data_IF_745750253153
#
_entry.id   IF_745750253153
#
_cell.length_a   1.000
_cell.length_b   1.000
_cell.length_c   1.000
_cell.angle_alpha   90.00
_cell.angle_beta   90.00
_cell.angle_gamma   90.00
#
_symmetry.space_group_name_H-M   'P 1'
#
loop_
_entity.id
_entity.type
_entity.pdbx_description
1 polymer ?
#
# COMPACT_ATOMS: atom_id res chain seq x y z
N UNK A 1 -15.32 10.90 13.39
CA UNK A 1 -15.54 11.62 12.21
C UNK A 1 -14.74 13.17 12.50
N UNK A 2 -13.39 13.17 11.69
CA UNK A 2 -12.89 14.37 12.37
C UNK A 2 -13.44 15.29 10.91
N UNK A 3 -14.25 16.59 11.50
CA UNK A 3 -14.92 17.70 10.13
C UNK A 3 -13.51 18.67 9.74
N UNK A 4 -13.15 18.07 8.84
CA UNK A 4 -11.89 18.60 7.95
C UNK A 4 -12.21 19.86 7.55
N UNK A 5 -12.71 20.83 8.14
CA UNK A 5 -12.98 22.35 7.51
C UNK A 5 -11.68 23.20 8.40
N UNK A 6 -9.88 22.67 7.96
CA UNK A 6 -9.42 23.40 8.35
C UNK A 6 -9.43 24.56 7.26
N UNK A 7 -9.71 25.96 7.80
CA UNK A 7 -10.30 27.43 7.40
C UNK A 7 -8.93 27.78 6.08
N UNK A 8 -7.48 27.02 6.59
CA UNK A 8 -6.28 27.60 5.26
C UNK A 8 -6.88 26.31 4.45
N UNK A 9 -7.32 24.88 4.57
CA UNK A 9 -7.03 24.47 3.50
C UNK A 9 -8.61 24.89 2.43
N UNK A 10 -9.84 25.12 2.92
CA UNK A 10 -10.31 26.04 1.94
C UNK A 10 -9.91 26.75 1.53
N UNK A 11 -9.49 27.97 2.05
CA UNK A 11 -8.58 29.22 1.14
C UNK A 11 -7.73 29.32 0.56
N UNK A 12 -6.79 27.75 0.56
CA UNK A 12 -6.24 27.35 -0.52
C UNK A 12 -6.64 27.09 -1.84
N UNK A 13 -7.52 26.04 -1.50
CA UNK A 13 -8.53 25.43 -2.59
C UNK A 13 -9.35 26.34 -3.44
N UNK A 14 -9.81 27.41 -2.29
CA UNK A 14 -10.11 28.90 -3.49
C UNK A 14 -9.16 29.63 -4.37
N UNK A 15 -8.31 29.71 -3.68
CA UNK A 15 -6.86 30.25 -4.88
C UNK A 15 -6.64 29.50 -5.71
N UNK A 16 -6.52 28.15 -5.87
CA UNK A 16 -6.54 27.02 -7.09
C UNK A 16 -7.64 27.63 -7.87
N UNK A 17 -8.78 27.25 -7.38
CA UNK A 17 -10.05 27.48 -8.55
C UNK A 17 -9.79 28.54 -9.01
N UNK A 18 -9.65 29.63 -8.67
CA UNK A 18 -9.39 31.32 -9.40
C UNK A 18 -8.44 31.11 -9.92
N UNK A 19 -7.45 30.99 -9.70
CA UNK A 19 -6.30 30.56 -10.68
C UNK A 19 -6.79 29.67 -11.86
N UNK A 20 -7.41 28.78 -11.67
CA UNK A 20 -7.85 27.69 -12.66
C UNK A 20 -8.99 28.57 -13.90
N UNK A 21 -9.58 28.73 -13.15
CA UNK A 21 -10.54 29.82 -13.76
C UNK A 21 -10.03 31.34 -14.71
N UNK A 22 -8.93 32.25 -14.15
CA UNK A 22 -8.34 32.91 -14.82
C UNK A 22 -7.92 32.11 -15.63
N UNK A 23 -6.67 31.65 -15.55
CA UNK A 23 -6.04 30.67 -16.78
C UNK A 23 -7.31 30.47 -18.10
N UNK A 24 -8.38 29.58 -17.89
CA UNK A 24 -9.19 29.38 -19.00
C UNK A 24 -10.02 30.54 -19.10
N UNK A 25 -10.26 31.44 -18.56
CA UNK A 25 -10.91 32.74 -19.21
C UNK A 25 -9.44 33.57 -20.48
N UNK A 26 -8.43 33.65 -19.48
CA UNK A 26 -7.68 34.13 -20.50
C UNK A 26 -7.07 33.60 -21.74
N UNK A 27 -6.35 32.05 -21.32
CA UNK A 27 -5.81 31.47 -22.71
C UNK A 27 -6.32 30.14 -22.58
N UNK A 28 -7.36 29.72 -22.75
CA UNK A 28 -8.04 28.32 -23.18
C UNK A 28 -7.03 27.48 -23.74
N UNK A 29 -6.17 27.46 -24.70
CA UNK A 29 -4.88 26.24 -24.90
C UNK A 29 -4.30 26.11 -23.37
N UNK A 30 -3.48 27.18 -22.84
CA UNK A 30 -2.29 27.28 -21.95
C UNK A 30 -3.40 26.36 -20.98
N UNK A 31 -3.90 26.45 -20.50
CA UNK A 31 -5.25 26.20 -19.30
C UNK A 31 -5.27 24.47 -19.97
N UNK A 32 -5.71 24.31 -21.33
CA UNK A 32 -5.14 22.68 -21.26
C UNK A 32 -3.95 22.33 -21.96
N UNK A 33 -3.00 22.63 -21.54
CA UNK A 33 -1.86 22.24 -21.79
C UNK A 33 -1.33 21.96 -19.82
N UNK A 34 -1.56 22.98 -19.41
CA UNK A 34 -1.44 22.46 -18.12
C UNK A 34 -2.25 21.67 -17.48
N UNK A 35 -3.49 21.53 -17.86
CA UNK A 35 -4.56 20.44 -17.32
C UNK A 35 -3.57 19.04 -17.88
N UNK A 36 -2.90 18.80 -19.11
CA UNK A 36 -2.83 17.58 -19.52
C UNK A 36 -1.68 17.43 -18.92
N UNK A 37 -0.43 18.01 -18.65
CA UNK A 37 0.75 18.60 -18.00
C UNK A 37 0.31 17.54 -16.70
N UNK A 38 -0.38 18.32 -15.80
CA UNK A 38 -0.62 17.62 -14.48
C UNK A 38 -1.31 16.26 -14.43
N UNK A 39 -2.28 16.13 -15.29
CA UNK A 39 -2.39 14.69 -15.61
C UNK A 39 -1.14 13.59 -15.95
N UNK A 40 -0.48 13.85 -16.80
CA UNK A 40 0.49 13.27 -16.82
C UNK A 40 1.42 13.36 -15.81
N UNK A 41 1.90 14.18 -15.09
CA UNK A 41 2.36 14.00 -14.20
C UNK A 41 2.18 13.61 -12.98
N UNK A 42 0.42 13.47 -12.75
CA UNK A 42 -0.35 12.09 -11.86
C UNK A 42 -0.45 11.53 -11.96
N UNK A 43 0.03 10.59 -13.23
CA UNK A 43 -0.57 9.36 -13.71
C UNK A 43 0.37 8.32 -12.42
N UNK A 44 2.27 9.17 -12.52
CA UNK A 44 3.11 8.08 -11.22
C UNK A 44 2.29 8.05 -9.87
N UNK A 45 1.80 9.57 -9.83
CA UNK A 45 1.06 9.22 -7.78
C UNK A 45 -0.44 9.12 -7.97
N UNK A 46 -0.72 8.63 -9.08
CA UNK A 46 -2.10 8.09 -9.16
C UNK A 46 -2.05 6.23 -9.46
N UNK A 47 -0.80 5.68 -9.79
CA UNK A 47 -0.82 4.34 -10.18
C UNK A 47 -1.19 3.84 -9.25
N UNK A 48 -1.65 2.56 -9.33
CA UNK A 48 -1.86 1.73 -8.32
C UNK A 48 -0.81 0.64 -7.61
N UNK A 49 -0.69 0.25 -6.72
CA UNK A 49 0.09 -0.86 -6.53
C UNK A 49 0.44 -1.96 -7.31
N UNK A 50 2.04 -2.26 -7.38
CA UNK A 50 2.26 -2.85 -8.10
C UNK A 50 2.86 -4.23 -7.47
N UNK A 51 2.17 -5.70 -7.40
CA UNK A 51 2.55 -6.79 -7.05
C UNK A 51 3.85 -7.46 -7.20
N UNK A 52 4.87 -7.10 -5.90
CA UNK A 52 6.19 -8.31 -5.98
C UNK A 52 6.26 -9.72 -5.85
N UNK A 53 5.34 -9.88 -4.40
CA UNK A 53 5.38 -11.37 -4.26
C UNK A 53 4.88 -11.05 -3.23
N UNK A 54 4.66 -12.78 -2.75
CA UNK A 54 3.31 -13.29 -1.34
C UNK A 54 3.98 -13.65 -1.04
N UNK A 55 3.40 -13.44 0.82
CA UNK A 55 4.17 -14.18 2.04
C UNK A 55 2.71 -15.41 2.43
N UNK A 56 2.75 -16.76 1.97
CA UNK A 56 1.82 -17.19 2.42
C UNK A 56 2.39 -18.16 3.84
N UNK A 57 1.48 -17.53 4.51
CA UNK A 57 1.71 -17.93 6.23
C UNK A 57 0.52 -18.67 6.39
N UNK A 58 0.82 -19.70 6.87
CA UNK A 58 -0.20 -21.17 7.32
C UNK A 58 -0.14 -21.29 8.62
N UNK A 59 -1.15 -21.38 9.29
CA UNK A 59 -1.18 -21.95 10.67
C UNK A 59 -1.17 -19.95 11.69
N UNK A 60 -2.22 -19.14 10.96
CA UNK A 60 -1.85 -18.07 11.17
C UNK A 60 -2.97 -18.07 12.27
N UNK A 61 -3.13 -17.17 13.03
CA UNK A 61 -4.26 -17.06 14.61
C UNK A 61 -4.91 -15.99 14.39
N UNK A 62 -5.96 -15.88 13.85
CA UNK A 62 -6.86 -14.15 13.58
C UNK A 62 -7.62 -14.85 14.46
N UNK A 63 -8.33 -14.01 15.78
CA UNK A 63 -9.68 -13.90 16.54
C UNK A 63 -10.20 -15.08 16.85
N UNK A 64 -9.06 -15.52 17.04
CA UNK A 64 -8.98 -17.49 18.32
C UNK A 64 -9.57 -18.43 17.66
N UNK A 65 -9.25 -18.01 15.69
CA UNK A 65 -9.47 -19.13 14.75
C UNK A 65 -8.27 -19.32 14.15
N UNK A 66 -7.48 -20.60 13.92
CA UNK A 66 -6.55 -20.59 12.65
C UNK A 66 -6.98 -20.24 11.22
N UNK A 67 -6.08 -19.97 10.62
CA UNK A 67 -6.20 -19.42 9.50
C UNK A 67 -5.23 -19.99 8.46
N UNK A 68 -5.17 -19.20 7.21
CA UNK A 68 -4.29 -19.60 6.34
C UNK A 68 -4.25 -17.54 5.82
N UNK A 69 -3.21 -16.88 6.31
CA UNK A 69 -3.18 -15.58 5.91
C UNK A 69 -2.11 -15.68 4.83
N UNK A 70 -2.79 -14.65 3.31
CA UNK A 70 -2.04 -14.54 2.71
C UNK A 70 -1.58 -12.55 2.55
N UNK A 71 0.04 -12.56 2.53
CA UNK A 71 0.32 -10.91 2.43
C UNK A 71 0.75 -10.79 1.26
N UNK A 72 -0.04 -10.04 0.54
CA UNK A 72 0.70 -9.59 -1.00
C UNK A 72 1.34 -8.44 -0.88
N UNK A 73 2.97 -8.24 -0.86
CA UNK A 73 3.80 -7.05 -1.02
C UNK A 73 3.75 -6.81 -2.04
N UNK A 74 3.71 -5.48 -2.38
CA UNK A 74 3.46 -4.32 -3.05
C UNK A 74 4.40 -3.52 -3.63
N UNK A 75 4.69 -2.84 -4.54
CA UNK A 75 5.65 -1.78 -5.08
C UNK A 75 5.07 -0.55 -5.52
N UNK A 76 5.01 0.43 -4.88
CA UNK A 76 4.26 1.77 -4.73
C UNK A 76 4.69 2.77 -4.58
N UNK A 77 4.94 3.75 -5.90
CA UNK A 77 5.23 5.22 -6.43
C UNK A 77 5.46 6.12 -4.62
N UNK A 78 3.61 6.18 -4.08
CA UNK A 78 3.33 6.83 -3.24
C UNK A 78 4.12 6.55 -1.51
N UNK A 79 4.54 5.03 -1.75
CA UNK A 79 5.23 5.19 -0.37
C UNK A 79 6.99 5.56 -0.56
N UNK A 80 7.36 6.47 0.49
CA UNK A 80 9.06 6.94 0.02
C UNK A 80 9.70 5.96 0.77
N UNK A 81 10.87 6.33 -0.26
CA UNK A 81 11.58 5.70 0.45
C UNK A 81 12.52 6.04 1.24
N UNK A 82 13.04 5.10 2.58
CA UNK A 82 14.01 5.65 3.74
C UNK A 82 15.37 6.72 2.88
N UNK A 83 14.39 8.44 3.80
CA UNK A 83 16.11 9.40 3.94
C UNK A 83 17.54 8.83 3.64
N UNK A 84 17.70 7.54 4.57
CA UNK A 84 19.16 7.48 4.63
C UNK A 84 18.55 6.20 5.66
N UNK A 85 19.92 4.96 4.95
CA UNK A 85 19.96 3.72 5.48
C UNK A 85 19.58 3.42 7.23
N UNK A 86 20.01 4.56 7.89
CA UNK A 86 19.14 4.37 9.19
C UNK A 86 17.80 4.36 9.80
N UNK A 87 17.37 5.11 8.85
CA UNK A 87 15.77 5.36 8.92
C UNK A 87 15.08 4.31 8.51
N UNK A 88 13.85 4.27 9.25
CA UNK A 88 12.82 3.09 9.31
C UNK A 88 12.38 2.68 7.89
N UNK A 89 12.30 1.74 7.41
CA UNK A 89 11.57 1.11 5.93
C UNK A 89 10.40 1.35 6.20
N UNK A 90 9.36 2.62 5.50
CA UNK A 90 8.19 3.17 5.43
C UNK A 90 7.25 2.00 4.53
N UNK A 91 6.08 1.74 5.47
CA UNK A 91 5.30 0.51 4.90
C UNK A 91 3.72 1.21 5.25
N UNK A 92 3.02 1.09 3.95
CA UNK A 92 1.55 1.29 4.11
C UNK A 92 0.67 -0.24 4.21
N UNK A 93 -0.17 -0.36 4.82
CA UNK A 93 -1.06 -1.44 5.26
C UNK A 93 -2.37 -1.31 4.09
N UNK A 94 -2.93 -2.66 3.56
CA UNK A 94 -4.42 -2.43 2.79
C UNK A 94 -5.53 -2.64 3.74
N UNK A 95 -6.60 -3.13 3.52
CA UNK A 95 -7.55 -3.41 4.38
C UNK A 95 -7.73 -5.15 4.01
N UNK A 96 -7.60 -5.86 5.42
CA UNK A 96 -7.54 -7.38 5.49
C UNK A 96 -9.24 -7.78 4.74
N UNK A 97 -8.57 -8.35 3.79
CA UNK A 97 -9.88 -9.12 3.22
C UNK A 97 -10.49 -10.52 3.42
N UNK A 98 -11.27 -11.12 3.28
CA UNK A 98 -11.86 -12.45 3.62
C UNK A 98 -11.51 -12.96 2.60
N UNK A 99 -11.10 -14.10 1.83
CA UNK A 99 -11.50 -14.68 0.58
C UNK A 99 -12.72 -15.55 1.03
N UNK A 100 -13.49 -15.23 0.57
CA UNK A 100 -15.36 -15.94 0.89
C UNK A 100 -15.01 -17.11 0.04
N UNK A 101 -14.49 -18.49 0.59
CA UNK A 101 -14.31 -19.35 0.01
C UNK A 101 -16.17 -19.76 -0.38
N UNK A 102 -15.43 -20.23 -1.76
CA UNK A 102 -16.88 -21.03 -2.29
C UNK A 102 -17.76 -21.78 -1.55
N UNK A 103 -18.83 -21.27 -1.64
CA UNK A 103 -20.17 -21.97 -0.98
C UNK A 103 -20.18 -23.39 -0.95
N UNK A 104 -19.09 -24.55 -1.61
CA UNK A 104 -18.87 -25.96 -1.63
C UNK A 104 -17.98 -26.54 -0.71
N UNK A 105 -16.82 -25.69 0.01
CA UNK A 105 -15.82 -26.09 1.09
C UNK A 105 -16.00 -25.91 2.51
N UNK A 106 -16.71 -26.50 3.17
CA UNK A 106 -17.13 -26.30 4.85
C UNK A 106 -15.90 -26.77 5.56
N UNK A 107 -14.68 -27.15 5.11
CA UNK A 107 -13.92 -27.61 6.00
C UNK A 107 -12.79 -27.65 6.33
N UNK A 108 -12.24 -26.13 5.16
CA UNK A 108 -10.89 -25.49 4.99
C UNK A 108 -10.87 -24.10 6.00
N UNK A 109 -9.90 -24.24 6.61
CA UNK A 109 -9.22 -23.12 7.38
C UNK A 109 -9.49 -21.27 6.76
N UNK A 110 -9.89 -20.76 7.29
CA UNK A 110 -10.33 -19.55 6.25
C UNK A 110 -8.91 -18.91 6.05
N UNK A 111 -9.47 -18.50 4.65
CA UNK A 111 -7.92 -17.63 4.08
C UNK A 111 -8.53 -16.15 3.97
N UNK A 112 -7.49 -15.78 4.51
CA UNK A 112 -7.24 -14.01 4.96
C UNK A 112 -6.44 -13.47 3.53
N UNK A 113 -6.48 -12.29 2.92
CA UNK A 113 -5.75 -11.22 2.33
C UNK A 113 -5.29 -10.36 2.88
N UNK A 114 -3.90 -10.03 3.02
CA UNK A 114 -3.29 -8.87 3.48
C UNK A 114 -2.11 -8.15 2.52
N UNK A 115 -2.63 -6.72 1.91
CA UNK A 115 -1.65 -6.16 0.91
C UNK A 115 -0.98 -5.12 1.42
N UNK A 116 0.33 -5.48 1.30
CA UNK A 116 1.40 -4.76 2.06
C UNK A 116 2.37 -3.96 0.57
N UNK A 117 2.39 -2.45 0.90
CA UNK A 117 2.93 -1.55 -0.23
C UNK A 117 4.50 -0.99 0.63
N UNK A 118 5.35 -1.29 -0.35
CA UNK A 118 6.72 -0.66 -0.20
C UNK A 118 6.86 0.26 -0.93
N UNK A 119 7.98 1.46 -1.19
CA UNK A 119 8.75 2.13 -2.49
C UNK A 119 9.36 0.89 -3.13
N UNK A 120 9.21 0.83 -4.18
CA UNK A 120 9.30 -0.18 -5.50
C UNK A 120 11.47 -0.30 -5.67
N UNK A 121 11.67 0.61 -5.04
CA UNK A 121 13.88 0.15 -4.95
C UNK A 121 13.96 -0.27 -3.69
N UNK A 122 12.89 -0.72 -2.88
CA UNK A 122 12.79 -1.40 -1.12
C UNK A 122 13.01 -2.81 -2.28
N UNK A 123 11.94 -3.32 -2.64
CA UNK A 123 11.00 -4.50 -3.13
C UNK A 123 12.50 -4.90 -4.44
N UNK A 124 12.72 -4.14 -5.39
CA UNK A 124 13.91 -4.41 -5.77
C UNK A 124 15.60 -4.67 -5.91
N UNK A 125 15.66 -3.91 -4.36
CA UNK A 125 17.06 -4.72 -3.90
C UNK A 125 16.67 -5.66 -2.91
N UNK A 126 15.27 -6.38 -2.31
CA UNK A 126 14.83 -7.03 -1.65
C UNK A 126 15.32 -8.61 -2.58
N UNK A 127 15.13 -8.20 -3.97
CA UNK A 127 14.75 -9.16 -4.91
C UNK A 127 15.82 -10.01 -5.42
N UNK A 128 17.12 -9.42 -5.23
CA UNK A 128 18.33 -9.70 -5.41
C UNK A 128 19.44 -9.78 -4.38
N UNK A 129 18.86 -9.61 -3.14
CA UNK A 129 19.47 -9.87 -2.13
C UNK A 129 18.98 -10.89 -0.76
N UNK A 130 19.32 -11.84 -0.66
CA UNK A 130 18.54 -13.17 0.50
C UNK A 130 18.77 -12.41 1.77
N UNK A 131 19.69 -11.53 2.26
CA UNK A 131 19.74 -10.82 3.46
C UNK A 131 18.35 -9.87 3.56
N UNK A 132 18.82 -8.95 2.85
CA UNK A 132 17.05 -7.88 2.22
C UNK A 132 15.81 -8.30 2.22
N UNK A 133 15.34 -9.96 1.38
CA UNK A 133 14.48 -10.38 1.42
C UNK A 133 13.86 -10.91 2.70
N UNK A 134 14.97 -11.62 3.71
CA UNK A 134 14.36 -12.08 5.28
C UNK A 134 14.03 -10.49 6.27
N UNK A 135 15.09 -9.63 6.13
CA UNK A 135 14.73 -8.50 6.77
C UNK A 135 13.32 -7.77 6.33
N UNK A 136 12.89 -8.06 4.90
CA UNK A 136 11.70 -7.39 4.16
C UNK A 136 10.29 -7.99 4.71
N UNK A 137 10.30 -9.79 4.72
CA UNK A 137 9.93 -10.54 5.13
C UNK A 137 9.40 -10.32 6.72
N UNK A 138 10.89 -10.39 7.31
CA UNK A 138 10.04 -9.79 9.24
C UNK A 138 9.61 -8.86 9.25
N UNK A 139 9.75 -7.87 8.26
CA UNK A 139 9.37 -6.17 9.10
C UNK A 139 7.84 -6.86 8.11
N UNK A 140 7.71 -7.07 7.22
CA UNK A 140 6.30 -7.62 6.55
C UNK A 140 5.38 -8.31 7.70
N UNK A 141 5.72 -9.38 8.58
CA UNK A 141 5.53 -10.41 9.29
C UNK A 141 5.07 -9.36 10.68
N UNK A 142 5.87 -8.37 11.36
CA UNK A 142 6.00 -7.73 12.53
C UNK A 142 4.69 -7.02 12.01
N UNK A 143 4.70 -5.85 11.09
CA UNK A 143 3.77 -4.88 10.47
C UNK A 143 2.22 -5.69 10.81
N UNK A 144 2.43 -6.66 10.13
CA UNK A 144 1.07 -7.45 9.91
C UNK A 144 0.57 -8.23 11.04
N UNK A 145 1.59 -8.21 12.13
CA UNK A 145 0.42 -9.27 13.46
C UNK A 145 0.08 -8.14 14.15
N UNK A 146 1.44 -6.71 14.23
CA UNK A 146 0.91 -5.30 15.17
C UNK A 146 -0.61 -5.31 14.74
N UNK A 147 -0.56 -4.68 13.33
CA UNK A 147 -1.86 -4.27 12.29
C UNK A 147 -3.02 -4.69 12.95
N UNK A 148 -3.11 -5.85 12.76
CA UNK A 148 -4.27 -7.10 12.44
C UNK A 148 -4.42 -7.97 14.01
N UNK A 149 -3.45 -7.61 14.86
CA UNK A 149 -3.43 -8.47 16.11
C UNK A 149 -3.38 -9.88 15.56
N UNK A 150 -2.76 -10.35 14.88
CA UNK A 150 -2.53 -11.70 14.39
C UNK A 150 -1.61 -12.21 15.04
N UNK A 151 -1.08 -13.56 15.51
CA UNK A 151 0.25 -13.94 15.43
C UNK A 151 0.47 -15.36 14.16
N UNK A 152 1.42 -14.94 13.04
CA UNK A 152 2.02 -16.05 12.32
C UNK A 152 2.39 -17.32 12.95
N UNK A 153 2.82 -18.31 12.59
CA UNK A 153 3.73 -19.25 12.35
C UNK A 153 4.66 -18.89 11.67
N UNK A 154 6.13 -17.79 11.77
CA UNK A 154 7.37 -17.91 10.87
C UNK A 154 8.18 -19.15 10.23
N UNK A 155 8.56 -20.13 10.83
CA UNK A 155 8.87 -21.16 10.24
C UNK A 155 8.10 -21.66 9.37
N UNK A 156 7.04 -21.95 9.27
CA UNK A 156 6.17 -22.23 8.58
C UNK A 156 5.47 -21.21 7.18
N UNK A 157 5.99 -20.33 7.29
CA UNK A 157 6.43 -18.86 5.89
C UNK A 157 6.96 -19.04 4.78
N UNK A 158 6.08 -19.13 3.85
CA UNK A 158 6.94 -19.35 2.75
C UNK A 158 6.26 -18.59 1.54
N UNK A 159 7.57 -17.71 0.68
CA UNK A 159 7.18 -17.56 -0.36
C UNK A 159 6.54 -17.34 -1.03
N UNK A 160 5.50 -16.89 -1.96
CA UNK A 160 4.60 -18.05 -3.04
C UNK A 160 4.80 -16.85 -4.45
#
# INVERSE_FOLDING_TARGET
MASNNDPGILKAAEQIWGMLDAMAAKDPQEYKKFVEKQMEEGKEYLASPVFAFCLKCPKTRHKGKECTLYINVCSWNRVPYPPTDNDPIPVKGGTLRHHLNDKRKRTQNSELLYELAFNPRVTKECSKDLLMFEMLKNLSLDFTEDTLSVHTNREAVTKS
#
